data_IF_259403328957
#
_entry.id   IF_259403328957
#
_cell.length_a   1.000
_cell.length_b   1.000
_cell.length_c   1.000
_cell.angle_alpha   90.00
_cell.angle_beta   90.00
_cell.angle_gamma   90.00
#
_symmetry.space_group_name_H-M   'P 1'
#
loop_
_entity.id
_entity.type
_entity.pdbx_description
1 polymer ?
#
# COMPACT_ATOMS: atom_id res chain seq x y z
N UNK A 1 12.19 -5.00 6.61
CA UNK A 1 12.46 -4.02 5.65
C UNK A 1 13.55 -3.90 5.09
N UNK A 2 14.80 -3.65 5.71
CA UNK A 2 15.85 -3.71 5.45
C UNK A 2 16.24 -4.83 4.39
N UNK A 3 15.95 -6.22 4.73
CA UNK A 3 16.02 -7.22 3.87
C UNK A 3 15.74 -7.69 2.50
N UNK A 4 14.15 -6.49 2.17
CA UNK A 4 13.50 -6.47 1.01
C UNK A 4 14.24 -5.40 0.09
N UNK A 5 14.83 -4.35 0.71
CA UNK A 5 15.50 -3.22 0.21
C UNK A 5 16.70 -3.68 -0.45
N UNK A 6 17.46 -4.06 0.08
CA UNK A 6 18.55 -5.13 -0.35
C UNK A 6 18.68 -5.90 -1.05
N UNK A 7 17.28 -7.21 -1.23
CA UNK A 7 17.19 -7.53 -2.38
C UNK A 7 16.82 -7.02 -3.38
N UNK A 8 15.85 -5.86 -3.64
CA UNK A 8 15.84 -5.02 -4.66
C UNK A 8 17.35 -4.41 -4.84
N UNK A 9 17.53 -4.17 -4.18
CA UNK A 9 19.20 -3.16 -4.57
C UNK A 9 20.47 -3.68 -4.86
N UNK A 10 20.53 -4.86 -4.26
CA UNK A 10 21.63 -5.67 -3.83
C UNK A 10 21.17 -7.60 -4.64
N UNK A 11 20.94 -7.93 -5.94
CA UNK A 11 20.23 -9.02 -5.87
C UNK A 11 21.59 -9.34 -6.63
N UNK A 12 22.31 -10.57 -6.12
CA UNK A 12 23.67 -11.15 -7.11
C UNK A 12 23.50 -11.12 -7.75
N UNK A 13 24.06 -11.82 -8.72
CA UNK A 13 24.45 -11.59 -10.28
C UNK A 13 24.21 -13.11 -10.83
N UNK A 14 24.14 -14.33 -9.63
CA UNK A 14 24.35 -15.41 -9.62
C UNK A 14 22.66 -16.10 -9.34
N UNK A 15 22.14 -15.36 -9.15
CA UNK A 15 20.95 -15.34 -8.52
C UNK A 15 19.42 -15.37 -9.41
N UNK A 16 18.93 -15.81 -10.34
CA UNK A 16 18.45 -15.59 -11.10
C UNK A 16 16.92 -15.12 -10.86
N UNK A 17 15.85 -14.02 -10.77
CA UNK A 17 14.57 -14.02 -10.21
C UNK A 17 13.66 -14.86 -10.26
N UNK A 18 14.10 -16.07 -11.15
CA UNK A 18 12.91 -17.04 -11.63
C UNK A 18 13.17 -18.11 -10.95
N UNK A 19 14.31 -18.21 -9.90
CA UNK A 19 14.77 -19.57 -9.30
C UNK A 19 13.55 -19.40 -7.69
N UNK A 20 12.94 -21.00 -7.35
CA UNK A 20 12.00 -20.97 -6.66
C UNK A 20 12.23 -19.88 -5.25
N UNK A 21 13.66 -20.21 -4.63
CA UNK A 21 14.17 -19.37 -3.52
C UNK A 21 14.15 -17.44 -4.09
N UNK A 22 13.97 -17.30 -5.40
CA UNK A 22 13.64 -16.29 -5.97
C UNK A 22 12.34 -15.38 -5.36
N UNK A 23 11.25 -16.37 -5.72
CA UNK A 23 10.06 -16.41 -5.66
C UNK A 23 9.48 -16.06 -4.28
N UNK A 24 10.01 -16.91 -3.51
CA UNK A 24 9.91 -17.13 -1.94
C UNK A 24 10.86 -16.22 -1.44
N UNK A 25 11.20 -15.44 -1.23
CA UNK A 25 12.25 -14.30 -1.07
C UNK A 25 11.72 -12.87 -1.46
N UNK A 26 10.98 -12.62 -2.40
CA UNK A 26 10.60 -11.83 -3.32
C UNK A 26 8.83 -11.75 -2.35
N UNK A 27 7.98 -13.31 -2.60
CA UNK A 27 6.89 -13.48 -1.47
C UNK A 27 7.25 -12.68 -0.02
N UNK A 28 8.30 -13.05 0.78
CA UNK A 28 8.18 -12.45 1.65
C UNK A 28 8.61 -11.12 2.39
N UNK A 29 9.35 -10.77 0.80
CA UNK A 29 8.90 -9.23 0.79
C UNK A 29 7.65 -8.39 0.89
N UNK A 30 7.24 -9.07 -0.48
CA UNK A 30 5.47 -8.72 -0.36
C UNK A 30 4.58 -8.43 0.86
N UNK A 31 4.84 -9.54 1.51
CA UNK A 31 4.04 -9.10 3.02
C UNK A 31 5.08 -8.67 4.06
N UNK A 32 5.15 -7.79 3.82
CA UNK A 32 5.78 -7.04 4.66
C UNK A 32 4.58 -5.31 4.94
N UNK A 33 4.07 -5.65 3.47
CA UNK A 33 3.04 -4.41 2.99
C UNK A 33 1.80 -4.82 4.16
N UNK A 34 1.13 -6.21 4.10
CA UNK A 34 0.02 -6.89 5.02
C UNK A 34 -0.12 -6.49 6.24
N UNK A 35 1.25 -7.06 6.58
CA UNK A 35 1.65 -6.87 8.32
C UNK A 35 1.60 -5.59 8.60
N UNK A 36 2.07 -4.56 7.71
CA UNK A 36 2.22 -3.21 8.30
C UNK A 36 0.83 -2.60 8.52
N UNK A 37 -0.33 -3.08 7.13
CA UNK A 37 -1.28 -2.75 7.52
C UNK A 37 -2.23 -3.07 8.70
N UNK A 38 -2.25 -4.59 8.58
CA UNK A 38 -2.79 -5.19 10.07
C UNK A 38 -2.09 -4.69 11.42
N UNK A 39 -0.78 -4.08 11.60
CA UNK A 39 -0.29 -3.31 12.48
C UNK A 39 -1.15 -2.20 12.91
N UNK A 40 -1.16 -1.29 11.87
CA UNK A 40 -1.50 -0.11 11.79
C UNK A 40 -3.19 0.04 12.29
N UNK A 41 -3.34 -1.11 11.24
CA UNK A 41 -5.20 -1.11 11.67
C UNK A 41 -5.68 -1.58 13.05
N UNK A 42 -5.09 -2.61 13.57
CA UNK A 42 -4.95 -3.27 14.54
C UNK A 42 -4.29 -1.99 16.07
N UNK A 43 -3.66 -1.27 15.79
CA UNK A 43 -3.25 0.07 16.66
C UNK A 43 -4.23 1.08 16.63
N UNK A 44 -5.15 1.23 15.38
CA UNK A 44 -6.04 2.19 15.31
C UNK A 44 -7.45 1.69 15.99
N UNK A 45 -7.45 0.46 15.82
CA UNK A 45 -8.48 -0.05 16.81
C UNK A 45 -9.22 0.64 18.07
N UNK A 46 -10.36 0.72 18.06
CA UNK A 46 -10.87 0.72 19.68
C UNK A 46 -10.38 2.25 19.75
N UNK A 47 -9.37 3.03 19.84
CA UNK A 47 -9.51 4.62 20.09
C UNK A 47 -9.80 5.18 18.95
N UNK A 48 -10.86 5.85 19.77
CA UNK A 48 -11.71 7.14 19.61
C UNK A 48 -10.71 7.73 19.31
N UNK A 49 -10.50 9.11 18.27
CA UNK A 49 -9.66 10.09 18.03
C UNK A 49 -10.75 11.43 17.32
N UNK A 50 -9.94 12.46 17.58
CA UNK A 50 -11.10 13.42 16.65
C UNK A 50 -10.71 13.76 15.67
N UNK A 51 -11.20 14.18 14.60
CA UNK A 51 -10.96 14.03 13.19
C UNK A 51 -9.97 15.54 12.93
N UNK A 52 -9.35 16.28 13.73
CA UNK A 52 -8.59 16.99 13.91
C UNK A 52 -6.88 16.10 13.87
N UNK A 53 -7.37 15.49 14.69
CA UNK A 53 -6.53 14.29 15.26
C UNK A 53 -6.04 13.43 13.89
N UNK A 54 -7.04 13.00 13.44
CA UNK A 54 -6.34 12.07 12.06
C UNK A 54 -5.90 12.77 10.99
N UNK A 55 -6.40 13.96 10.43
CA UNK A 55 -6.28 14.80 9.39
C UNK A 55 -4.57 15.59 9.77
N UNK A 56 -4.26 15.62 10.95
CA UNK A 56 -2.91 15.99 11.27
C UNK A 56 -1.93 14.80 11.06
N UNK A 57 -2.42 13.39 11.30
CA UNK A 57 -1.33 12.57 11.28
C UNK A 57 -1.36 12.05 9.46
N UNK A 58 -2.72 12.11 8.84
CA UNK A 58 -2.59 11.91 7.64
C UNK A 58 -1.72 13.37 6.91
N UNK A 59 -2.11 14.54 7.26
CA UNK A 59 -0.83 15.41 6.54
C UNK A 59 0.55 15.30 6.80
N UNK A 60 1.06 14.53 7.73
CA UNK A 60 2.31 14.48 8.52
C UNK A 60 2.70 13.09 7.47
N UNK A 61 1.78 12.41 7.33
CA UNK A 61 2.44 11.29 6.47
C UNK A 61 2.40 11.60 5.04
N UNK A 62 1.51 12.24 4.92
CA UNK A 62 1.92 12.75 3.12
C UNK A 62 2.74 13.16 2.99
N UNK A 63 2.98 13.79 4.22
CA UNK A 63 4.11 14.74 4.02
C UNK A 63 5.41 14.53 4.13
N UNK A 64 5.87 13.33 5.21
CA UNK A 64 6.61 12.23 4.92
C UNK A 64 7.07 11.56 3.81
N UNK A 65 5.41 10.69 3.00
CA UNK A 65 5.71 10.69 1.72
C UNK A 65 6.71 11.12 0.65
N UNK A 66 6.69 12.73 0.67
CA UNK A 66 7.09 13.39 -0.66
C UNK A 66 8.73 13.50 0.07
N UNK A 67 9.06 13.50 1.21
CA UNK A 67 10.36 13.63 1.86
C UNK A 67 11.36 11.99 1.34
N UNK A 68 10.65 10.95 1.11
CA UNK A 68 11.01 9.79 1.10
C UNK A 68 11.36 9.48 -0.61
N UNK A 69 10.42 10.40 -1.50
CA UNK A 69 10.58 10.03 -2.75
C UNK A 69 11.65 10.79 -3.18
N UNK A 70 11.47 12.13 -2.59
CA UNK A 70 12.99 13.01 -2.80
C UNK A 70 14.17 12.42 -2.20
N UNK A 71 14.21 12.04 -1.68
CA UNK A 71 15.24 11.29 -0.96
C UNK A 71 15.73 9.77 -1.59
N UNK A 72 14.99 9.30 -2.65
CA UNK A 72 15.19 8.38 -3.73
C UNK A 72 14.78 8.61 -5.07
N UNK A 73 15.30 9.83 -5.67
CA UNK A 73 14.49 10.27 -6.92
C UNK A 73 15.10 9.02 -8.31
N UNK A 74 15.83 8.13 -7.70
CA UNK A 74 16.10 6.95 -8.77
C UNK A 74 15.25 6.03 -9.12
N UNK A 75 14.08 5.99 -7.82
CA UNK A 75 13.22 4.90 -7.58
C UNK A 75 11.82 5.36 -7.76
N UNK A 76 11.62 6.74 -7.42
CA UNK A 76 9.95 7.26 -7.17
C UNK A 76 10.33 8.76 -8.02
N UNK A 77 8.85 9.04 -8.25
CA UNK A 77 8.37 10.71 -9.00
C UNK A 77 7.88 11.31 -7.68
N UNK A 78 8.36 12.45 -7.25
CA UNK A 78 8.22 13.07 -5.55
C UNK A 78 6.28 12.78 -5.56
N UNK A 79 6.23 12.55 -6.12
CA UNK A 79 4.47 12.30 -5.91
C UNK A 79 4.12 11.00 -5.85
N UNK A 80 4.79 9.83 -6.39
CA UNK A 80 4.33 8.76 -6.02
C UNK A 80 3.66 8.26 -5.03
N UNK A 81 2.91 7.77 -4.76
CA UNK A 81 1.54 6.84 -3.68
C UNK A 81 2.65 5.96 -3.38
N UNK A 82 2.89 5.44 -2.05
CA UNK A 82 3.40 4.80 -1.08
C UNK A 82 2.62 4.47 0.07
N UNK A 83 3.54 3.34 0.58
CA UNK A 83 2.90 2.90 2.04
C UNK A 83 2.90 3.73 3.61
N UNK A 84 3.40 5.61 3.13
CA UNK A 84 3.01 6.11 3.55
C UNK A 84 1.63 6.58 3.63
N UNK A 85 1.17 6.99 2.48
CA UNK A 85 0.30 7.78 1.77
C UNK A 85 -1.17 6.61 2.25
N UNK A 86 -0.56 5.63 2.15
CA UNK A 86 -1.74 4.68 2.03
C UNK A 86 -2.06 4.21 3.61
N UNK A 87 -1.45 4.67 4.63
CA UNK A 87 -1.46 4.78 6.23
C UNK A 87 -1.78 6.02 6.59
N UNK A 88 -1.83 7.01 5.50
CA UNK A 88 -2.28 8.77 5.39
C UNK A 88 -3.71 8.08 5.42
N UNK A 89 -4.37 7.66 4.34
CA UNK A 89 -5.76 7.13 4.16
C UNK A 89 -6.18 5.96 5.58
N UNK A 90 -5.57 5.26 5.25
CA UNK A 90 -6.58 4.51 6.40
C UNK A 90 -6.43 5.08 7.74
N UNK A 91 -5.66 6.04 8.35
CA UNK A 91 -6.02 7.03 9.26
C UNK A 91 -7.24 8.18 9.30
N UNK A 92 -7.72 8.22 7.80
CA UNK A 92 -8.84 8.97 7.85
C UNK A 92 -10.56 7.72 7.87
N UNK A 93 -9.74 6.85 7.80
CA UNK A 93 -11.37 5.73 7.74
C UNK A 93 -11.30 5.37 9.07
N UNK A 94 -12.72 6.32 9.16
CA UNK A 94 -13.43 5.98 10.95
C UNK A 94 -14.18 4.84 11.13
N UNK A 95 -12.29 3.62 11.79
CA UNK A 95 -12.14 2.21 12.34
C UNK A 95 -13.22 2.47 13.59
N UNK A 96 -13.58 3.03 13.84
CA UNK A 96 -14.19 3.11 14.85
C UNK A 96 -15.88 3.17 15.20
N UNK A 97 -16.25 1.57 15.87
CA UNK A 97 -17.49 1.08 15.69
C UNK A 97 -18.19 0.96 14.31
N UNK A 98 -17.16 -0.21 13.33
CA UNK A 98 -17.96 -0.73 12.15
C UNK A 98 -19.16 -0.97 12.07
N UNK A 99 -20.72 -0.31 12.08
CA UNK A 99 -21.39 -1.32 12.01
C UNK A 99 -21.35 -3.14 11.48
N UNK A 100 -22.25 -3.93 11.82
CA UNK A 100 -22.30 -5.37 11.55
C UNK A 100 -21.83 -5.58 9.68
N UNK A 101 -22.62 -4.59 9.04
CA UNK A 101 -22.69 -4.40 8.05
C UNK A 101 -21.33 -3.72 6.78
N UNK A 102 -20.76 -3.03 7.81
CA UNK A 102 -19.63 -2.68 7.40
C UNK A 102 -18.29 -3.68 7.78
N UNK A 103 -18.48 -4.16 8.91
CA UNK A 103 -17.68 -5.55 8.99
C UNK A 103 -17.66 -6.69 8.26
N UNK A 104 -18.58 -7.19 7.84
CA UNK A 104 -19.24 -7.77 6.57
C UNK A 104 -19.14 -7.54 5.17
N UNK A 105 -19.15 -5.87 4.64
CA UNK A 105 -18.46 -5.48 3.20
C UNK A 105 -17.19 -5.79 3.52
N UNK A 106 -15.95 -5.14 4.38
CA UNK A 106 -14.98 -5.08 4.43
C UNK A 106 -14.20 -6.53 4.51
N UNK A 107 -14.43 -7.67 4.88
CA UNK A 107 -14.73 -8.98 5.37
C UNK A 107 -14.72 -9.83 3.62
N UNK A 108 -15.62 -9.16 3.10
CA UNK A 108 -15.80 -9.12 1.74
C UNK A 108 -15.22 -9.31 0.88
N UNK A 109 -14.80 -7.34 0.54
CA UNK A 109 -14.10 -6.95 -0.05
C UNK A 109 -12.71 -7.65 -0.07
N UNK A 110 -11.96 -7.69 1.22
CA UNK A 110 -10.67 -8.40 1.59
C UNK A 110 -10.76 -10.43 0.84
N UNK A 111 -11.55 -10.32 1.02
CA UNK A 111 -11.48 -11.95 0.01
C UNK A 111 -11.52 -11.70 -1.45
N UNK A 112 -12.82 -10.75 -1.63
CA UNK A 112 -12.90 -10.88 -3.11
C UNK A 112 -12.21 -9.33 -3.69
N UNK A 113 -11.20 -9.18 -3.54
CA UNK A 113 -10.24 -7.98 -4.40
C UNK A 113 -9.31 -8.79 -4.76
N UNK A 114 -8.47 -9.83 -3.93
CA UNK A 114 -7.44 -10.70 -4.67
C UNK A 114 -7.93 -11.91 -5.68
N UNK A 115 -9.19 -12.00 -5.61
CA UNK A 115 -9.97 -12.77 -6.59
C UNK A 115 -10.37 -12.22 -7.81
N UNK A 116 -10.70 -10.76 -7.17
CA UNK A 116 -11.13 -9.82 -9.13
C UNK A 116 -9.70 -9.60 -9.50
N UNK A 117 -8.83 -9.26 -8.34
CA UNK A 117 -7.07 -8.50 -9.31
C UNK A 117 -6.59 -10.13 -10.25
N UNK A 118 -7.37 -11.44 -10.03
CA UNK A 118 -6.43 -12.76 -10.78
C UNK A 118 -7.56 -13.00 -11.57
N UNK A 119 -8.87 -12.71 -11.67
CA UNK A 119 -9.66 -12.58 -12.76
C UNK A 119 -9.39 -11.39 -13.76
N UNK A 120 -9.38 -10.38 -13.21
CA UNK A 120 -9.32 -9.08 -14.18
C UNK A 120 -8.16 -8.67 -13.86
N UNK A 121 -6.89 -8.82 -14.40
CA UNK A 121 -5.41 -8.38 -14.24
C UNK A 121 -5.40 -6.72 -14.53
N UNK A 122 -6.48 -6.67 -15.64
CA UNK A 122 -6.37 -5.06 -16.48
C UNK A 122 -6.55 -4.11 -15.46
N UNK A 123 -7.44 -4.75 -14.69
CA UNK A 123 -7.94 -3.07 -13.57
C UNK A 123 -6.63 -2.89 -12.94
N UNK A 124 -6.04 -3.43 -12.82
CA UNK A 124 -4.56 -2.83 -12.15
C UNK A 124 -3.59 -2.82 -13.02
N UNK A 125 -3.86 -2.26 -14.26
CA UNK A 125 -2.79 -1.66 -15.33
C UNK A 125 -1.90 -2.17 -15.48
N UNK A 126 -0.91 -1.25 -16.10
CA UNK A 126 0.44 -2.32 -16.76
C UNK A 126 1.67 -2.16 -15.35
N UNK A 127 2.12 -3.31 -15.29
CA UNK A 127 2.45 -3.93 -13.98
C UNK A 127 4.61 -3.74 -14.40
N UNK A 128 4.77 -2.52 -15.28
CA UNK A 128 5.77 -1.92 -15.33
C UNK A 128 6.32 -1.28 -14.35
N UNK A 129 7.26 -1.17 -13.87
CA UNK A 129 7.71 -0.12 -12.67
C UNK A 129 7.40 1.27 -12.96
N UNK A 130 8.03 2.24 -13.72
CA UNK A 130 7.64 3.41 -14.70
C UNK A 130 5.89 3.30 -14.56
N UNK A 131 5.26 2.90 -15.08
CA UNK A 131 3.99 2.85 -14.69
C UNK A 131 3.02 2.95 -13.68
N UNK A 132 3.42 2.50 -12.30
CA UNK A 132 3.13 2.27 -11.15
C UNK A 132 4.03 3.71 -10.58
N UNK A 133 5.19 4.51 -10.61
CA UNK A 133 5.27 5.27 -9.97
C UNK A 133 4.76 6.74 -10.86
N UNK A 134 4.95 6.76 -12.24
CA UNK A 134 4.43 7.55 -12.44
C UNK A 134 3.34 8.39 -12.22
N UNK A 135 3.37 10.06 -11.68
CA UNK A 135 1.97 10.41 -11.50
C UNK A 135 2.04 12.04 -12.19
N UNK A 136 1.22 11.76 -13.56
CA UNK A 136 0.99 12.72 -14.48
C UNK A 136 -0.03 13.79 -13.93
N UNK A 137 -0.80 13.35 -13.76
CA UNK A 137 -2.20 14.01 -13.21
C UNK A 137 -2.65 13.53 -11.94
N UNK A 138 -4.01 14.63 -11.93
CA UNK A 138 -4.56 14.15 -10.52
C UNK A 138 -5.32 12.81 -10.56
N UNK A 139 -5.99 12.44 -11.74
CA UNK A 139 -6.84 11.40 -11.87
C UNK A 139 -5.51 10.03 -11.29
N UNK A 140 -4.10 10.35 -12.24
CA UNK A 140 -3.42 9.14 -12.01
C UNK A 140 -3.08 8.90 -10.68
N UNK A 141 -2.78 9.92 -9.67
CA UNK A 141 -2.66 10.31 -8.79
C UNK A 141 -3.70 9.46 -7.54
N UNK A 142 -5.20 9.90 -8.14
CA UNK A 142 -6.33 8.86 -7.72
C UNK A 142 -6.19 7.36 -8.02
N UNK A 143 -5.66 7.20 -8.71
CA UNK A 143 -6.15 5.99 -9.33
C UNK A 143 -4.65 5.36 -8.64
N UNK A 144 -3.61 5.43 -8.40
CA UNK A 144 -2.70 5.24 -7.97
C UNK A 144 -3.07 5.06 -6.30
N UNK A 145 -3.14 6.23 -5.62
CA UNK A 145 -4.10 6.05 -4.44
C UNK A 145 -5.10 5.07 -4.18
N UNK A 146 -5.76 4.57 -4.87
CA UNK A 146 -7.10 3.75 -4.73
C UNK A 146 -6.69 2.23 -5.36
N UNK A 147 -5.99 2.03 -6.56
CA UNK A 147 -6.14 1.09 -7.08
C UNK A 147 -4.81 0.33 -8.12
N UNK A 148 -4.29 0.99 -8.31
CA UNK A 148 -2.94 1.21 -9.20
C UNK A 148 -1.29 1.09 -9.07
N UNK A 149 -1.65 1.77 -7.66
CA UNK A 149 -0.07 2.42 -7.16
C UNK A 149 0.69 0.88 -6.46
N UNK A 150 1.69 1.67 -6.05
CA UNK A 150 2.72 0.64 -5.07
C UNK A 150 1.65 0.17 -3.75
N UNK A 151 1.09 0.95 -3.27
CA UNK A 151 0.00 0.15 -2.05
C UNK A 151 -1.06 0.96 -1.77
N UNK A 152 -2.08 0.77 -2.68
CA UNK A 152 -3.22 1.33 -3.55
C UNK A 152 -4.47 1.38 -1.71
N UNK A 153 -5.75 1.98 -1.61
CA UNK A 153 -5.90 1.72 -0.69
C UNK A 153 -7.13 0.55 -1.12
N UNK A 154 -7.88 0.09 -1.49
CA UNK A 154 -9.02 -0.85 -1.85
C UNK A 154 -8.18 -2.74 -1.29
N UNK A 155 -7.26 -2.72 -2.03
CA UNK A 155 -6.92 -4.60 -1.79
C UNK A 155 -6.43 -4.50 -0.40
N UNK A 156 -6.08 -3.21 0.43
CA UNK A 156 -5.38 -3.11 1.40
C UNK A 156 -6.17 -2.36 2.81
N UNK A 157 -7.23 -2.01 2.60
CA UNK A 157 -8.15 -1.40 3.48
C UNK A 157 -9.16 -2.54 3.79
N UNK A 158 -9.38 -3.88 3.61
CA UNK A 158 -9.45 -5.42 4.03
C UNK A 158 -8.88 -5.31 4.98
N UNK A 159 -7.79 -5.31 5.17
CA UNK A 159 -6.90 -6.66 6.13
C UNK A 159 -6.50 -5.21 7.13
N UNK A 160 -7.10 -3.89 7.14
CA UNK A 160 -6.98 -2.91 8.35
C UNK A 160 -7.47 -3.50 9.39
N UNK A 161 -8.84 -4.23 9.94
CA UNK A 161 -9.23 -5.06 10.65
C UNK A 161 -9.07 -6.12 11.57
#
# INVERSE_FOLDING_TARGET
MVMVHVAATATPPSVAQTTGIGYLVAGLGGLAAPLFVVLAGWGAAGKHRPWASRLRRAALLLCAQVVVNLSAPHLYDPFTPGVLSLFALLALVPWTHPNQHVQRCTRAVALGAPLVIVLAPALQGASSWDARIAVDDLLGLASHLLLTGLYPLVPWCGLAW
#
